data_IF_329248762194
#
_entry.id   IF_329248762194
#
_cell.length_a   1.000
_cell.length_b   1.000
_cell.length_c   1.000
_cell.angle_alpha   90.00
_cell.angle_beta   90.00
_cell.angle_gamma   90.00
#
_symmetry.space_group_name_H-M   'P 1'
#
loop_
_entity.id
_entity.type
_entity.pdbx_description
1 polymer ?
#
# COMPACT_ATOMS: atom_id res chain seq x y z
N UNK A 1 4.19 -20.39 -34.80
CA UNK A 1 4.55 -20.18 -33.31
C UNK A 1 3.42 -20.88 -32.20
N UNK A 2 2.39 -21.48 -32.57
CA UNK A 2 2.11 -22.16 -31.00
C UNK A 2 2.35 -23.75 -31.55
N UNK A 3 2.90 -24.40 -32.70
CA UNK A 3 3.47 -25.82 -32.60
C UNK A 3 4.50 -26.32 -32.06
N UNK A 4 5.33 -25.26 -31.65
CA UNK A 4 6.11 -25.54 -29.90
C UNK A 4 5.69 -25.43 -28.72
N UNK A 5 4.58 -24.94 -28.69
CA UNK A 5 3.91 -24.54 -27.03
C UNK A 5 3.53 -25.92 -26.86
N UNK A 6 3.91 -26.34 -25.51
CA UNK A 6 3.50 -27.56 -24.85
C UNK A 6 1.95 -27.34 -24.70
N UNK A 7 0.89 -28.41 -24.43
CA UNK A 7 -0.25 -28.09 -23.82
C UNK A 7 -0.65 -28.19 -22.50
N UNK A 8 -1.47 -26.74 -22.72
CA UNK A 8 -1.89 -26.20 -21.19
C UNK A 8 -2.85 -27.33 -20.52
N UNK A 9 -2.53 -27.29 -19.31
CA UNK A 9 -3.29 -28.31 -18.23
C UNK A 9 -4.43 -27.66 -17.16
N UNK A 10 -5.53 -27.59 -17.88
CA UNK A 10 -6.17 -26.39 -17.59
C UNK A 10 -7.46 -26.61 -16.57
N UNK A 11 -7.14 -28.09 -16.45
CA UNK A 11 -7.18 -28.85 -14.70
C UNK A 11 -6.37 -28.47 -13.50
N UNK A 12 -5.24 -28.34 -14.04
CA UNK A 12 -4.46 -28.01 -13.01
C UNK A 12 -4.40 -26.78 -13.04
N UNK A 13 -4.50 -25.65 -13.83
CA UNK A 13 -4.27 -24.41 -13.98
C UNK A 13 -5.72 -23.88 -13.22
N UNK A 14 -6.72 -24.47 -12.67
CA UNK A 14 -8.00 -24.36 -12.12
C UNK A 14 -7.92 -24.84 -10.67
N UNK A 15 -6.86 -25.36 -10.46
CA UNK A 15 -6.94 -26.41 -8.94
C UNK A 15 -5.77 -25.03 -8.02
N UNK A 16 -5.02 -24.69 -9.40
CA UNK A 16 -3.71 -23.83 -8.75
C UNK A 16 -4.41 -22.45 -8.60
N UNK A 17 -5.12 -22.19 -9.41
CA UNK A 17 -6.19 -21.16 -9.03
C UNK A 17 -7.20 -20.95 -7.63
N UNK A 18 -7.81 -22.36 -7.86
CA UNK A 18 -8.96 -22.44 -6.12
C UNK A 18 -7.89 -22.25 -5.22
N UNK A 19 -6.61 -22.83 -5.37
CA UNK A 19 -5.43 -22.84 -3.65
C UNK A 19 -4.90 -21.53 -3.86
N UNK A 20 -4.73 -20.69 -4.52
CA UNK A 20 -3.99 -19.40 -4.93
C UNK A 20 -4.97 -18.38 -3.96
N UNK A 21 -6.76 -18.59 -4.32
CA UNK A 21 -7.64 -17.42 -4.44
C UNK A 21 -8.33 -18.10 -3.41
N UNK A 22 -8.26 -19.09 -2.71
CA UNK A 22 -9.44 -20.28 -1.60
C UNK A 22 -10.42 -19.66 -1.88
N UNK A 23 -10.87 -19.34 -2.88
CA UNK A 23 -12.81 -19.56 -3.23
C UNK A 23 -12.50 -20.27 -5.03
N UNK A 24 -13.91 -20.53 -5.04
CA UNK A 24 -14.67 -21.19 -6.30
C UNK A 24 -13.76 -20.58 -7.30
N UNK A 25 -13.26 -20.95 -8.52
CA UNK A 25 -13.24 -19.92 -9.56
C UNK A 25 -13.92 -20.75 -10.97
N UNK A 26 -13.84 -19.40 -11.63
CA UNK A 26 -15.00 -19.88 -13.09
C UNK A 26 -14.35 -20.78 -14.50
N UNK A 27 -14.69 -21.16 -15.21
CA UNK A 27 -13.92 -21.62 -15.91
C UNK A 27 -13.43 -20.45 -17.04
N UNK A 28 -14.21 -19.66 -16.95
CA UNK A 28 -13.93 -18.00 -17.24
C UNK A 28 -12.58 -17.48 -17.00
N UNK A 29 -12.33 -17.98 -15.82
CA UNK A 29 -11.37 -17.23 -14.67
C UNK A 29 -10.05 -18.20 -15.14
N UNK A 30 -10.28 -19.64 -15.58
CA UNK A 30 -9.07 -20.45 -15.98
C UNK A 30 -8.89 -19.59 -17.60
N UNK A 31 -9.75 -19.40 -18.02
CA UNK A 31 -9.39 -19.21 -19.61
C UNK A 31 -8.76 -17.71 -19.06
N UNK A 32 -9.02 -16.96 -18.86
CA UNK A 32 -8.62 -15.28 -18.60
C UNK A 32 -7.13 -15.46 -17.71
N UNK A 33 -6.73 -16.31 -16.93
CA UNK A 33 -5.48 -16.86 -16.45
C UNK A 33 -4.85 -17.39 -17.36
N UNK A 34 -5.02 -18.38 -18.02
CA UNK A 34 -4.81 -18.83 -19.17
C UNK A 34 -3.78 -17.91 -20.30
N UNK A 35 -4.64 -16.89 -21.02
CA UNK A 35 -4.67 -15.18 -21.43
C UNK A 35 -3.92 -14.73 -20.88
N UNK A 36 -3.89 -14.11 -19.94
CA UNK A 36 -3.67 -12.93 -18.83
C UNK A 36 -3.26 -13.56 -17.17
N UNK A 37 -2.40 -14.30 -17.13
CA UNK A 37 -2.36 -14.59 -15.54
C UNK A 37 -2.51 -13.51 -14.70
N UNK A 38 -1.46 -12.76 -14.74
CA UNK A 38 -1.18 -11.64 -13.55
C UNK A 38 -2.62 -10.53 -13.88
N UNK A 39 -3.34 -9.98 -15.15
CA UNK A 39 -4.56 -9.40 -14.52
C UNK A 39 -5.86 -10.23 -14.32
N UNK A 40 -5.93 -11.54 -14.86
CA UNK A 40 -6.39 -12.61 -13.67
C UNK A 40 -6.58 -12.26 -12.65
N UNK A 41 -5.31 -12.64 -12.13
CA UNK A 41 -5.22 -12.44 -10.71
C UNK A 41 -5.68 -11.05 -9.85
N UNK A 42 -5.08 -10.26 -10.62
CA UNK A 42 -5.43 -8.85 -10.10
C UNK A 42 -7.04 -8.67 -10.04
N UNK A 43 -7.61 -9.16 -10.87
CA UNK A 43 -8.99 -9.02 -11.10
C UNK A 43 -9.90 -9.85 -10.08
N UNK A 44 -9.01 -10.92 -9.88
CA UNK A 44 -10.15 -11.96 -8.67
C UNK A 44 -10.14 -11.33 -7.14
N UNK A 45 -8.59 -10.62 -6.91
CA UNK A 45 -8.14 -10.04 -5.77
C UNK A 45 -9.15 -8.97 -5.63
N UNK A 46 -9.32 -8.12 -6.38
CA UNK A 46 -10.12 -6.46 -6.93
C UNK A 46 -11.83 -6.88 -6.34
N UNK A 47 -12.06 -8.29 -7.43
CA UNK A 47 -13.71 -8.69 -6.89
C UNK A 47 -14.22 -9.37 -5.19
N UNK A 48 -12.65 -9.66 -4.53
CA UNK A 48 -12.86 -10.01 -3.52
C UNK A 48 -13.13 -8.75 -2.74
N UNK A 49 -12.03 -7.88 -3.10
CA UNK A 49 -11.72 -6.78 -2.16
C UNK A 49 -13.34 -5.69 -2.40
N UNK A 50 -14.14 -5.72 -3.61
CA UNK A 50 -15.16 -4.71 -3.81
C UNK A 50 -16.02 -5.25 -4.49
N UNK A 51 -16.18 -6.65 -4.65
CA UNK A 51 -17.77 -7.06 -5.04
C UNK A 51 -18.01 -6.87 -6.36
N UNK A 52 -19.29 -6.83 -6.86
CA UNK A 52 -19.65 -6.56 -8.19
C UNK A 52 -19.80 -5.12 -8.73
N UNK A 53 -18.70 -4.76 -8.53
CA UNK A 53 -18.84 -2.91 -8.99
C UNK A 53 -19.18 -2.84 -10.30
N UNK A 54 -19.88 -4.37 -11.23
CA UNK A 54 -19.91 -3.29 -12.80
C UNK A 54 -21.57 -3.44 -12.54
N UNK A 55 -22.22 -3.38 -11.23
CA UNK A 55 -23.61 -3.13 -11.35
C UNK A 55 -24.28 -1.43 -10.82
N UNK A 56 -23.02 -0.61 -10.27
CA UNK A 56 -22.81 0.59 -10.59
C UNK A 56 -23.35 1.29 -11.71
N UNK A 57 -23.87 2.50 -11.98
CA UNK A 57 -23.68 3.23 -12.49
C UNK A 57 -21.91 3.39 -13.16
N UNK A 58 -21.82 4.38 -14.05
CA UNK A 58 -20.92 4.82 -14.91
C UNK A 58 -20.25 6.03 -13.85
N UNK A 59 -21.32 6.65 -13.51
CA UNK A 59 -20.60 7.77 -12.84
C UNK A 59 -20.41 7.38 -11.40
N UNK A 60 -20.92 6.95 -10.90
CA UNK A 60 -20.76 6.38 -9.28
C UNK A 60 -19.59 5.94 -9.20
N UNK A 61 -19.65 4.63 -10.45
CA UNK A 61 -17.98 3.89 -10.55
C UNK A 61 -17.04 4.70 -10.07
N UNK A 62 -16.94 5.88 -11.47
CA UNK A 62 -16.09 6.28 -11.92
C UNK A 62 -15.71 7.80 -10.73
N UNK A 63 -16.49 8.33 -9.89
CA UNK A 63 -16.39 9.31 -9.36
C UNK A 63 -16.71 9.36 -8.05
N UNK A 64 -17.62 8.37 -7.82
CA UNK A 64 -18.27 8.18 -6.33
C UNK A 64 -19.74 8.90 -6.06
N UNK A 65 -20.66 8.64 -5.01
CA UNK A 65 -21.42 9.97 -4.65
C UNK A 65 -21.27 11.44 -4.43
N UNK A 66 -22.03 11.59 -4.01
CA UNK A 66 -21.87 13.65 -3.53
C UNK A 66 -22.66 12.99 -1.85
N UNK A 67 -22.37 13.87 -1.42
CA UNK A 67 -22.84 14.08 -0.21
C UNK A 67 -24.16 14.40 -0.38
N UNK A 68 -25.05 13.73 0.33
CA UNK A 68 -26.67 14.33 -0.33
C UNK A 68 -27.74 13.53 -1.17
N UNK A 69 -26.31 12.60 -2.05
CA UNK A 69 -26.72 11.54 -3.38
C UNK A 69 -27.52 10.48 -2.32
N UNK A 70 -28.28 10.39 -3.07
CA UNK A 70 -28.86 8.90 -3.35
C UNK A 70 -28.84 7.77 -4.50
N UNK A 71 -29.02 7.03 -4.62
CA UNK A 71 -28.92 6.13 -5.92
C UNK A 71 -28.95 4.51 -5.59
N UNK A 72 -29.24 4.06 -6.50
CA UNK A 72 -29.99 2.21 -6.12
C UNK A 72 -28.56 1.51 -6.86
N UNK A 73 -28.43 0.38 -6.53
CA UNK A 73 -27.90 -0.95 -7.04
C UNK A 73 -28.37 -2.05 -7.06
N UNK A 74 -29.20 -2.67 -8.25
CA UNK A 74 -30.01 -3.76 -8.37
C UNK A 74 -29.11 -4.56 -8.29
N UNK A 75 -28.56 -5.44 -7.51
CA UNK A 75 -28.12 -6.77 -7.17
C UNK A 75 -28.60 -7.88 -7.98
N UNK A 76 -29.83 -8.40 -7.99
CA UNK A 76 -30.76 -9.20 -8.80
C UNK A 76 -31.99 -8.81 -8.53
N UNK A 77 -32.64 -9.78 -9.85
CA UNK A 77 -33.92 -9.41 -9.85
C UNK A 77 -34.65 -9.01 -8.20
N UNK A 78 -35.50 -7.76 -8.12
CA UNK A 78 -35.67 -7.74 -7.00
C UNK A 78 -35.17 -7.87 -5.82
N UNK A 79 -34.16 -7.51 -5.70
CA UNK A 79 -32.57 -7.34 -4.95
C UNK A 79 -32.24 -5.93 -4.97
N UNK A 80 -32.74 -4.50 -4.88
CA UNK A 80 -32.36 -3.24 -4.77
C UNK A 80 -31.63 -2.52 -3.37
N UNK A 81 -30.52 -2.49 -3.51
CA UNK A 81 -30.07 -1.09 -2.17
C UNK A 81 -29.82 -0.01 -2.91
N UNK A 82 -30.67 0.46 -1.98
CA UNK A 82 -31.20 1.92 -2.20
C UNK A 82 -29.92 2.70 -0.88
N UNK A 83 -29.22 3.39 -1.35
CA UNK A 83 -28.03 4.17 -0.68
C UNK A 83 -27.86 5.47 -1.28
N UNK A 84 -27.69 6.33 0.61
CA UNK A 84 -27.73 7.82 0.79
C UNK A 84 -26.39 7.85 1.28
N UNK A 85 -25.42 8.98 0.63
CA UNK A 85 -24.61 9.26 1.21
C UNK A 85 -24.56 10.33 1.80
N UNK A 86 -24.57 10.69 3.16
CA UNK A 86 -24.70 11.36 4.16
C UNK A 86 -24.36 12.22 4.72
N UNK A 87 -22.65 11.95 5.19
CA UNK A 87 -21.86 12.64 5.36
C UNK A 87 -20.37 11.86 4.66
N UNK A 88 -19.21 12.72 4.92
CA UNK A 88 -17.95 12.41 5.07
C UNK A 88 -17.34 13.11 6.09
N UNK A 89 -16.52 12.66 6.67
CA UNK A 89 -15.61 13.61 7.90
C UNK A 89 -15.02 14.24 7.45
N UNK A 90 -15.01 15.68 8.00
CA UNK A 90 -14.50 16.93 7.57
C UNK A 90 -12.37 16.22 8.28
N UNK A 91 -12.75 15.82 9.69
CA UNK A 91 -11.46 15.58 10.14
C UNK A 91 -11.09 13.56 9.69
N UNK A 92 -9.43 13.67 9.32
CA UNK A 92 -9.26 12.54 9.39
C UNK A 92 -9.06 11.84 10.92
N UNK A 93 -8.57 10.31 10.91
CA UNK A 93 -7.89 9.79 11.93
C UNK A 93 -6.52 9.81 12.00
N UNK A 94 -5.79 9.72 13.18
CA UNK A 94 -4.46 9.16 12.57
C UNK A 94 -3.72 8.22 11.24
N UNK A 95 -4.80 7.49 11.66
CA UNK A 95 -4.07 6.72 10.35
C UNK A 95 -4.24 7.42 9.01
N UNK A 96 -4.68 7.86 8.53
CA UNK A 96 -5.14 8.95 7.17
C UNK A 96 -6.29 9.14 6.82
N UNK A 97 -7.39 7.94 7.45
CA UNK A 97 -9.01 7.29 7.39
C UNK A 97 -9.66 8.78 7.40
N UNK A 98 -10.84 8.86 6.59
CA UNK A 98 -12.25 9.65 6.55
C UNK A 98 -13.31 8.59 6.99
N UNK A 99 -14.24 8.94 8.10
CA UNK A 99 -15.23 8.26 8.03
C UNK A 99 -16.41 8.86 6.91
N UNK A 100 -16.95 7.75 6.93
CA UNK A 100 -18.11 8.04 5.78
C UNK A 100 -19.00 7.31 6.39
N UNK A 101 -20.33 8.50 5.88
CA UNK A 101 -21.71 7.74 6.82
C UNK A 101 -22.42 7.27 5.40
N UNK A 102 -23.27 6.46 5.41
CA UNK A 102 -24.23 5.84 4.35
C UNK A 102 -25.53 6.00 5.25
N UNK A 103 -26.72 5.84 5.12
CA UNK A 103 -27.93 4.83 4.94
C UNK A 103 -27.75 3.97 3.91
N UNK A 104 -28.48 2.65 4.36
CA UNK A 104 -28.17 1.50 3.50
C UNK A 104 -30.22 0.87 3.82
N UNK A 105 -31.14 0.83 2.94
CA UNK A 105 -32.02 0.37 2.94
C UNK A 105 -32.90 1.21 4.33
N UNK A 106 -32.65 2.45 4.33
CA UNK A 106 -33.11 3.15 6.04
C UNK A 106 -32.50 2.89 7.02
N UNK A 107 -31.08 1.92 6.99
CA UNK A 107 -30.04 1.91 7.60
C UNK A 107 -28.75 2.43 7.84
N UNK A 108 -28.45 3.51 8.95
CA UNK A 108 -27.26 4.02 8.95
C UNK A 108 -26.07 2.86 9.48
N UNK A 109 -25.15 3.41 8.58
CA UNK A 109 -23.92 2.34 8.30
C UNK A 109 -22.76 3.50 8.25
N UNK A 110 -21.82 3.55 8.88
CA UNK A 110 -20.53 4.00 8.77
C UNK A 110 -19.10 2.99 8.62
N UNK A 111 -18.30 3.72 7.83
CA UNK A 111 -17.28 3.09 7.08
C UNK A 111 -15.78 3.75 7.12
N UNK A 112 -15.16 3.81 7.46
CA UNK A 112 -13.09 4.06 7.54
C UNK A 112 -12.54 4.06 6.07
N UNK A 113 -12.50 4.90 5.30
CA UNK A 113 -11.68 5.11 4.02
C UNK A 113 -10.97 5.86 3.92
N UNK A 114 -9.34 5.32 3.52
CA UNK A 114 -8.06 5.90 2.95
C UNK A 114 -8.37 7.08 2.25
N UNK A 115 -7.81 8.16 2.98
CA UNK A 115 -8.02 9.24 1.93
C UNK A 115 -6.82 9.25 0.86
N UNK A 116 -7.08 9.10 -0.12
CA UNK A 116 -6.10 9.32 -1.40
C UNK A 116 -5.59 10.32 -2.06
N UNK A 117 -6.06 11.52 -1.76
CA UNK A 117 -5.61 13.09 -1.90
C UNK A 117 -4.13 13.39 -1.32
N UNK A 118 -4.11 12.42 0.18
CA UNK A 118 -2.65 12.28 0.72
C UNK A 118 -1.39 11.56 0.04
N UNK A 119 -1.50 10.74 -0.81
CA UNK A 119 -0.53 10.31 -1.57
C UNK A 119 0.37 11.05 -1.84
N UNK A 120 0.42 12.49 -1.81
CA UNK A 120 0.80 13.61 -2.78
C UNK A 120 1.60 14.22 -1.65
N UNK A 121 1.49 14.06 0.02
CA UNK A 121 1.95 15.25 1.26
C UNK A 121 3.07 14.16 1.67
N UNK A 122 2.80 12.84 1.53
CA UNK A 122 3.54 11.68 2.35
C UNK A 122 4.55 11.72 1.36
N UNK A 123 6.27 12.57 1.11
CA UNK A 123 7.28 11.69 1.28
C UNK A 123 7.49 11.07 1.91
N UNK A 124 7.11 9.61 1.16
CA UNK A 124 7.16 7.91 1.22
C UNK A 124 8.94 8.04 0.89
N UNK A 125 9.32 7.95 2.52
CA UNK A 125 11.09 7.99 2.47
C UNK A 125 11.84 6.62 1.65
N UNK A 126 12.96 6.85 1.15
CA UNK A 126 12.72 4.81 0.32
C UNK A 126 13.31 4.19 1.61
N UNK A 127 13.19 3.22 1.40
CA UNK A 127 12.85 2.02 2.52
C UNK A 127 14.60 1.25 2.34
N UNK A 128 15.50 1.43 3.74
CA UNK A 128 16.66 0.50 3.32
C UNK A 128 16.37 -0.98 3.10
N UNK A 129 17.63 -1.34 2.27
CA UNK A 129 17.30 -2.82 1.59
C UNK A 129 17.62 -4.08 2.68
N UNK A 130 16.74 -4.54 3.06
CA UNK A 130 16.88 -5.75 4.02
C UNK A 130 17.79 -6.84 3.51
N UNK A 131 19.05 -6.99 3.88
CA UNK A 131 20.19 -7.67 4.26
C UNK A 131 21.57 -7.50 3.00
N UNK A 132 21.25 -5.95 3.05
CA UNK A 132 22.70 -4.81 2.07
C UNK A 132 23.12 -4.18 3.26
N UNK A 133 24.17 -4.98 3.79
CA UNK A 133 24.50 -4.21 5.29
C UNK A 133 25.06 -2.27 4.78
N UNK A 134 25.25 -2.12 4.08
CA UNK A 134 25.82 -0.81 3.54
C UNK A 134 24.32 -0.15 3.57
N UNK A 135 22.78 -0.34 3.74
CA UNK A 135 21.88 0.60 3.43
C UNK A 135 21.73 0.29 4.68
N UNK A 136 21.23 1.70 5.57
CA UNK A 136 21.46 1.60 6.57
C UNK A 136 19.76 2.61 6.77
N UNK A 137 18.99 1.75 7.62
CA UNK A 137 17.64 1.69 8.23
C UNK A 137 17.42 2.93 9.14
N UNK A 138 16.34 3.42 9.23
CA UNK A 138 16.07 3.88 10.95
C UNK A 138 15.55 3.09 11.94
N UNK A 139 16.18 2.67 12.86
CA UNK A 139 15.56 1.87 13.83
C UNK A 139 13.97 1.66 14.17
N UNK A 140 13.66 2.85 13.99
CA UNK A 140 12.47 3.25 14.62
C UNK A 140 11.60 4.91 13.81
N UNK A 141 10.66 5.08 13.89
CA UNK A 141 9.70 6.05 13.59
C UNK A 141 10.26 7.08 14.86
N UNK A 142 10.74 8.10 13.74
CA UNK A 142 11.56 9.48 14.55
C UNK A 142 11.30 10.39 13.96
N UNK A 143 11.92 11.80 14.61
CA UNK A 143 12.61 13.14 14.20
C UNK A 143 14.21 13.27 13.66
N UNK A 144 14.43 13.77 12.94
CA UNK A 144 15.95 13.64 12.79
C UNK A 144 17.04 14.84 13.44
N UNK A 145 17.29 15.26 14.49
CA UNK A 145 17.88 16.00 15.01
C UNK A 145 19.01 16.74 14.63
N UNK A 146 19.93 15.53 14.08
CA UNK A 146 21.49 15.54 13.64
C UNK A 146 22.24 14.89 12.63
N UNK A 147 22.03 15.29 11.68
CA UNK A 147 23.61 14.10 10.69
C UNK A 147 24.95 14.77 11.14
N UNK A 148 25.57 13.71 11.44
CA UNK A 148 26.91 13.70 12.03
C UNK A 148 28.01 13.23 10.83
N UNK A 149 27.72 12.85 9.80
CA UNK A 149 28.66 12.73 8.68
C UNK A 149 28.17 13.03 7.39
N UNK A 150 29.37 13.33 6.33
CA UNK A 150 29.18 13.95 5.44
C UNK A 150 28.91 12.91 3.70
N UNK A 151 28.77 12.88 3.28
CA UNK A 151 28.92 11.90 1.75
C UNK A 151 30.45 12.02 1.64
N UNK A 152 31.14 11.44 1.37
CA UNK A 152 32.39 11.06 1.12
C UNK A 152 33.38 10.39 2.10
N UNK A 153 32.70 10.78 3.50
CA UNK A 153 33.13 10.66 4.85
C UNK A 153 33.24 8.92 4.76
N UNK A 154 34.76 8.41 5.42
CA UNK A 154 35.39 7.55 6.00
C UNK A 154 34.86 6.85 7.49
N UNK A 155 34.07 5.76 7.39
CA UNK A 155 33.48 5.77 8.73
C UNK A 155 33.88 4.27 9.04
N UNK A 156 33.80 4.47 10.16
CA UNK A 156 34.23 2.88 11.36
C UNK A 156 32.79 2.37 11.62
N UNK A 157 32.82 0.80 12.04
CA UNK A 157 31.63 0.01 12.85
C UNK A 157 31.68 0.51 13.91
N UNK A 158 30.18 1.21 14.18
CA UNK A 158 29.97 1.60 15.50
C UNK A 158 29.90 3.10 15.64
N UNK A 159 30.53 3.67 14.63
CA UNK A 159 30.22 5.36 14.57
C UNK A 159 28.95 6.38 14.13
N UNK A 160 28.56 7.17 15.16
CA UNK A 160 27.68 7.77 15.21
C UNK A 160 27.27 8.36 13.70
N UNK A 161 26.34 8.40 13.37
CA UNK A 161 25.47 8.46 11.93
C UNK A 161 24.64 10.05 12.17
N UNK A 162 23.60 9.57 12.50
CA UNK A 162 22.48 10.34 12.84
C UNK A 162 21.74 10.16 14.53
N UNK A 163 21.42 11.27 14.92
CA UNK A 163 20.35 11.38 16.44
C UNK A 163 18.97 11.87 16.33
N UNK A 164 18.09 10.93 16.27
CA UNK A 164 16.72 10.43 16.25
C UNK A 164 16.26 10.58 17.25
N UNK A 165 14.63 11.74 17.57
CA UNK A 165 14.13 12.13 18.72
C UNK A 165 12.61 11.36 18.10
N UNK A 166 12.57 9.95 19.31
CA UNK A 166 11.31 9.83 19.11
C UNK A 166 10.70 9.74 20.74
N UNK A 167 9.50 10.55 21.15
CA UNK A 167 8.87 10.41 22.07
C UNK A 167 9.28 11.30 23.47
N UNK A 168 10.34 12.10 23.07
CA UNK A 168 11.47 13.01 23.72
C UNK A 168 12.25 12.38 24.05
N UNK A 169 12.60 10.92 23.64
CA UNK A 169 13.98 10.53 23.64
C UNK A 169 14.83 10.35 22.50
N UNK A 170 16.03 10.81 22.92
CA UNK A 170 16.99 10.95 21.73
C UNK A 170 17.75 9.61 21.23
N UNK A 171 17.95 8.87 20.10
CA UNK A 171 18.63 7.83 20.08
C UNK A 171 19.81 7.98 19.13
N UNK A 172 20.80 7.39 18.90
CA UNK A 172 21.73 7.36 18.09
C UNK A 172 21.67 6.31 16.65
N UNK A 173 21.63 6.41 15.90
CA UNK A 173 21.82 5.60 14.82
C UNK A 173 23.56 5.63 14.74
N UNK A 174 23.87 4.30 14.56
CA UNK A 174 24.75 3.86 14.55
C UNK A 174 25.49 3.05 12.92
N UNK A 175 26.93 2.89 12.80
CA UNK A 175 27.39 2.26 11.18
C UNK A 175 27.26 0.80 11.69
N UNK A 176 26.26 0.08 10.82
CA UNK A 176 26.21 -1.25 11.25
C UNK A 176 27.87 -1.79 10.60
N UNK A 177 28.30 -1.28 9.50
CA UNK A 177 29.60 -1.28 8.90
C UNK A 177 30.70 -0.08 9.15
N UNK A 178 32.14 -0.22 8.48
CA UNK A 178 32.99 0.18 7.97
C UNK A 178 33.10 0.45 6.55
N UNK A 179 33.08 1.65 6.11
CA UNK A 179 33.09 1.70 4.64
C UNK A 179 33.66 3.39 4.41
N UNK A 180 32.93 3.85 3.20
CA UNK A 180 32.70 5.24 2.82
C UNK A 180 30.78 5.76 2.76
N UNK A 181 30.54 6.55 2.85
CA UNK A 181 29.25 7.26 2.90
C UNK A 181 29.21 7.36 1.61
N UNK A 182 28.10 7.17 0.83
CA UNK A 182 27.76 7.26 -0.79
C UNK A 182 26.96 8.30 -0.40
N UNK A 183 26.17 8.07 0.05
CA UNK A 183 24.67 9.48 -0.03
C UNK A 183 24.24 9.04 1.08
N UNK A 184 23.48 10.66 1.40
CA UNK A 184 22.62 10.65 2.43
C UNK A 184 21.31 10.90 2.22
N UNK A 185 20.14 9.88 2.79
CA UNK A 185 18.71 10.69 2.07
C UNK A 185 17.85 11.30 3.78
N UNK A 186 18.40 11.64 4.97
CA UNK A 186 18.34 11.93 6.09
C UNK A 186 18.18 13.37 6.44
N UNK A 187 17.52 14.12 6.30
CA UNK A 187 17.91 15.75 6.74
C UNK A 187 17.35 16.35 8.31
N UNK A 188 18.29 17.28 8.31
CA UNK A 188 17.38 17.71 9.77
C UNK A 188 16.15 18.13 9.48
N UNK A 189 15.17 17.68 10.53
CA UNK A 189 14.21 18.06 11.19
C UNK A 189 13.31 16.90 10.37
N UNK A 190 13.72 16.29 9.12
CA UNK A 190 12.98 15.06 8.76
C UNK A 190 12.59 14.19 9.84
N UNK A 191 11.06 13.51 8.95
CA UNK A 191 10.37 12.73 9.67
C UNK A 191 10.74 11.38 8.94
N UNK A 192 11.42 10.50 9.85
CA UNK A 192 11.29 8.90 9.46
C UNK A 192 10.40 8.15 10.08
N UNK A 193 10.07 7.05 9.18
CA UNK A 193 9.35 5.45 10.06
C UNK A 193 10.17 4.65 10.10
N UNK A 194 10.34 3.73 10.39
CA UNK A 194 11.00 2.35 10.90
C UNK A 194 11.04 1.99 9.12
N UNK A 195 12.31 1.41 9.41
CA UNK A 195 12.90 1.04 8.20
C UNK A 195 13.27 2.19 7.18
N UNK A 196 13.06 3.60 7.12
CA UNK A 196 13.25 4.31 6.18
C UNK A 196 14.80 4.54 6.17
N UNK A 197 15.16 4.60 4.66
CA UNK A 197 17.00 5.03 3.97
C UNK A 197 16.98 5.70 4.87
N UNK A 198 18.18 6.23 5.34
CA UNK A 198 18.89 6.56 6.46
C UNK A 198 20.33 7.31 5.41
N UNK A 199 20.83 6.01 4.85
CA UNK A 199 22.41 6.25 4.63
C UNK A 199 22.77 5.64 3.55
N UNK A 200 23.46 5.10 2.38
CA UNK A 200 23.84 4.39 1.17
C UNK A 200 25.46 4.27 1.99
N UNK A 201 26.02 3.36 2.65
CA UNK A 201 27.25 3.42 2.21
C UNK A 201 27.90 2.13 1.36
N UNK A 202 29.05 2.58 1.09
CA UNK A 202 29.88 1.95 -0.03
C UNK A 202 30.96 0.90 1.25
N UNK A 203 30.78 -0.81 1.62
CA UNK A 203 31.34 -1.34 2.32
C UNK A 203 32.94 -1.50 2.02
N UNK A 204 34.04 -1.50 2.10
CA UNK A 204 35.69 -1.52 2.27
C UNK A 204 35.39 -3.41 2.68
#
# INVERSE_FOLDING_TARGET
PGQHLPPLNFIQLKDELIEKHGEPVTDHDVMSSAMYPKVCDDFIQFRREFGPVSLFDTRIFLTGPKVGEEFEVTLEKGKVLHITTLAVSETRTDTGEREVFFELNGQLRSFLVKDKAVATEIKSNPKALKGVKGSVGAPMPGTVIEVRVQEGDKIEKGQPLIVLSAMKMEMIVQSPVAGTVKKIFAAKDMKLEGDDLVMDIEVD
#
